data_IF_952515474231
#
_entry.id   IF_952515474231
#
_cell.length_a   1.000
_cell.length_b   1.000
_cell.length_c   1.000
_cell.angle_alpha   90.00
_cell.angle_beta   90.00
_cell.angle_gamma   90.00
#
_symmetry.space_group_name_H-M   'P 1'
#
loop_
_entity.id
_entity.type
_entity.pdbx_description
1 polymer ?
#
# COMPACT_ATOMS: atom_id res chain seq x y z
N UNK A 1 0.90 13.41 -27.21
CA UNK A 1 1.85 12.64 -25.99
C UNK A 1 1.01 12.69 -24.81
N UNK A 2 0.78 12.44 -24.12
CA UNK A 2 0.00 12.41 -22.20
C UNK A 2 0.89 13.17 -21.13
N UNK A 3 0.99 14.26 -21.24
CA UNK A 3 2.07 15.25 -20.72
C UNK A 3 2.36 14.36 -18.88
N UNK A 4 1.39 13.85 -18.61
CA UNK A 4 0.92 13.54 -17.27
C UNK A 4 1.63 11.67 -17.27
N UNK A 5 1.31 10.84 -18.23
CA UNK A 5 2.01 9.35 -18.30
C UNK A 5 3.42 9.71 -18.47
N UNK A 6 3.71 10.26 -19.60
CA UNK A 6 5.95 10.56 -19.76
C UNK A 6 6.18 11.10 -18.39
N UNK A 7 5.51 12.17 -17.76
CA UNK A 7 6.25 11.94 -16.75
C UNK A 7 6.43 11.52 -15.54
N UNK A 8 5.09 10.36 -15.50
CA UNK A 8 5.10 9.60 -14.23
C UNK A 8 5.83 8.11 -14.71
N UNK A 9 6.24 7.73 -16.15
CA UNK A 9 7.18 6.99 -16.63
C UNK A 9 8.74 7.42 -16.36
N UNK A 10 8.69 8.74 -16.51
CA UNK A 10 10.64 8.97 -16.45
C UNK A 10 10.47 8.71 -14.77
N UNK A 11 10.03 9.46 -13.64
CA UNK A 11 9.63 8.75 -12.42
C UNK A 11 9.66 7.05 -12.14
N UNK A 12 9.28 6.86 -12.61
CA UNK A 12 8.90 4.74 -12.80
C UNK A 12 10.40 4.43 -12.75
N UNK A 13 10.91 4.93 -13.97
CA UNK A 13 12.47 4.62 -14.21
C UNK A 13 13.08 4.99 -13.43
N UNK A 14 13.49 6.22 -13.22
CA UNK A 14 14.09 6.88 -11.74
C UNK A 14 14.31 6.00 -10.66
N UNK A 15 12.97 5.37 -10.31
CA UNK A 15 12.99 4.90 -9.21
C UNK A 15 13.27 3.13 -9.31
N UNK A 16 13.45 3.11 -10.46
CA UNK A 16 13.76 1.52 -10.75
C UNK A 16 15.56 1.43 -11.24
N UNK A 17 15.69 2.12 -10.89
CA UNK A 17 17.20 2.15 -11.25
C UNK A 17 17.73 2.51 -10.21
N UNK A 18 17.74 3.52 -9.28
CA UNK A 18 17.66 3.58 -7.65
C UNK A 18 17.25 2.27 -6.91
N UNK A 19 16.48 1.89 -6.89
CA UNK A 19 15.92 0.43 -6.32
C UNK A 19 17.13 -1.00 -6.75
N UNK A 20 17.35 -0.88 -8.36
CA UNK A 20 18.43 -1.81 -8.53
C UNK A 20 19.71 -1.27 -7.82
N UNK A 21 20.27 -0.02 -7.78
CA UNK A 21 21.38 0.37 -6.65
C UNK A 21 21.52 0.18 -5.44
N UNK A 22 20.04 0.22 -4.78
CA UNK A 22 19.81 -0.05 -3.69
C UNK A 22 19.95 -1.26 -3.28
N UNK A 23 19.64 -2.40 -3.65
CA UNK A 23 19.20 -3.78 -3.63
C UNK A 23 20.69 -4.55 -4.21
N UNK A 24 21.07 -4.35 -5.16
CA UNK A 24 22.52 -4.73 -6.18
C UNK A 24 23.75 -4.79 -5.08
N UNK A 25 23.96 -3.62 -4.42
CA UNK A 25 25.21 -2.90 -3.83
C UNK A 25 25.03 -4.35 -2.76
N UNK A 26 26.93 -4.67 -2.63
CA UNK A 26 27.35 -5.21 -1.62
C UNK A 26 27.21 -4.50 -0.01
N UNK A 27 27.11 -3.23 0.10
CA UNK A 27 26.87 -3.23 1.88
C UNK A 27 25.74 -2.50 1.84
N UNK A 28 24.53 -2.35 1.11
CA UNK A 28 23.17 -1.59 1.49
C UNK A 28 22.50 -1.96 2.97
N UNK A 29 22.47 -1.08 3.66
CA UNK A 29 20.80 -0.94 4.87
C UNK A 29 19.83 -1.20 4.37
N UNK A 30 19.28 -2.31 4.80
CA UNK A 30 18.00 -2.85 5.00
C UNK A 30 17.47 -1.69 5.08
N UNK A 31 17.42 -0.63 5.66
CA UNK A 31 15.97 0.66 5.60
C UNK A 31 16.17 1.14 4.44
N UNK A 32 17.64 1.04 3.57
CA UNK A 32 17.86 2.06 2.44
C UNK A 32 17.61 1.19 1.28
N UNK A 33 16.95 -0.21 1.58
CA UNK A 33 16.54 -1.02 0.21
C UNK A 33 14.78 -0.71 0.22
N UNK A 34 14.51 -0.84 1.90
CA UNK A 34 12.84 -0.58 2.00
C UNK A 34 12.53 0.54 1.75
N UNK A 35 13.39 1.68 2.03
CA UNK A 35 13.00 2.66 1.44
C UNK A 35 12.72 3.21 -0.25
N UNK A 36 13.31 2.59 -0.98
CA UNK A 36 13.77 2.43 -2.25
C UNK A 36 12.49 1.83 -2.64
N UNK A 37 12.57 0.62 -2.35
CA UNK A 37 11.12 -0.31 -2.42
C UNK A 37 9.99 0.36 -2.44
N UNK A 38 9.70 0.84 -1.36
CA UNK A 38 8.51 1.78 -1.20
C UNK A 38 8.02 2.91 -1.93
N UNK A 39 9.51 3.98 -2.49
CA UNK A 39 9.29 4.68 -3.34
C UNK A 39 9.05 4.52 -5.06
N UNK A 40 9.42 2.95 -5.01
CA UNK A 40 9.04 2.24 -6.49
C UNK A 40 7.87 1.81 -6.40
N UNK A 41 7.31 1.64 -5.25
CA UNK A 41 5.78 0.96 -5.26
C UNK A 41 4.81 2.18 -5.14
N UNK A 42 5.42 3.60 -4.55
CA UNK A 42 4.86 4.91 -5.14
C UNK A 42 4.85 5.03 -6.30
N UNK A 43 5.48 5.50 -7.39
CA UNK A 43 6.38 5.78 -8.66
C UNK A 43 5.00 4.57 -9.83
N UNK A 44 5.19 3.33 -9.13
CA UNK A 44 4.26 2.54 -10.23
C UNK A 44 2.54 3.03 -10.28
N UNK A 45 2.23 2.93 -8.81
CA UNK A 45 0.67 3.21 -8.72
C UNK A 45 0.78 4.30 -9.26
N UNK A 46 1.23 5.69 -9.26
CA UNK A 46 1.49 7.07 -9.76
C UNK A 46 1.34 6.63 -11.25
N UNK A 47 2.11 6.26 -12.03
CA UNK A 47 2.10 5.73 -13.63
C UNK A 47 1.10 4.88 -13.48
N UNK A 48 0.14 3.83 -13.35
CA UNK A 48 -0.70 3.07 -13.28
C UNK A 48 -2.17 3.86 -13.48
N UNK A 49 -2.01 4.84 -12.54
CA UNK A 49 -3.38 5.56 -12.43
C UNK A 49 -3.16 6.42 -13.29
N UNK A 50 -1.93 7.01 -13.81
CA UNK A 50 -2.08 7.68 -14.92
C UNK A 50 -2.46 6.97 -16.14
N UNK A 51 -1.92 5.83 -16.60
CA UNK A 51 -2.20 4.92 -17.51
C UNK A 51 -4.33 4.65 -17.31
N UNK A 52 -4.60 4.31 -16.30
CA UNK A 52 -6.15 3.69 -16.29
C UNK A 52 -6.89 5.08 -16.47
N UNK A 53 -6.69 6.42 -15.87
CA UNK A 53 -7.48 7.42 -16.06
C UNK A 53 -7.83 7.96 -17.65
N UNK A 54 -6.67 7.58 -18.35
CA UNK A 54 -6.05 7.68 -19.84
C UNK A 54 -7.12 6.85 -20.44
N UNK A 55 -6.99 5.47 -20.38
CA UNK A 55 -7.48 3.85 -21.32
C UNK A 55 -8.44 3.25 -20.65
N UNK A 56 -8.42 3.45 -19.93
CA UNK A 56 -9.57 1.93 -18.47
C UNK A 56 -9.04 1.01 -18.40
N UNK A 57 -7.18 0.62 -18.92
CA UNK A 57 -6.51 -0.06 -18.55
C UNK A 57 -6.41 -0.48 -17.24
N UNK A 58 -6.66 -1.71 -16.77
CA UNK A 58 -6.11 -2.11 -15.38
C UNK A 58 -4.52 -2.34 -15.17
N UNK A 59 -4.27 -1.91 -13.97
CA UNK A 59 -2.80 -1.61 -13.95
C UNK A 59 -2.14 -3.12 -13.60
N UNK A 60 -0.54 -2.61 -14.53
CA UNK A 60 -0.34 -3.92 -15.36
C UNK A 60 0.96 -4.30 -13.78
N UNK A 61 0.64 -3.96 -12.60
CA UNK A 61 1.62 -4.58 -11.60
C UNK A 61 0.31 -5.69 -10.56
N UNK A 62 -0.63 -5.89 -11.14
CA UNK A 62 -1.83 -6.62 -10.49
C UNK A 62 -1.32 -8.07 -10.22
N UNK A 63 -0.18 -8.46 -10.78
CA UNK A 63 0.38 -10.11 -10.44
C UNK A 63 1.33 -9.83 -9.28
N UNK A 64 2.16 -9.12 -9.06
CA UNK A 64 2.80 -9.03 -8.27
C UNK A 64 2.43 -8.93 -6.81
N UNK A 65 2.64 -10.40 -6.22
CA UNK A 65 2.03 -10.59 -4.88
C UNK A 65 3.05 -10.10 -4.19
N UNK A 66 2.28 -8.85 -3.21
CA UNK A 66 3.04 -8.42 -2.17
C UNK A 66 3.03 -9.63 -1.13
N UNK A 67 4.40 -9.63 -0.67
CA UNK A 67 4.41 -10.13 0.68
C UNK A 67 4.04 -10.06 1.58
N UNK A 68 2.29 -10.28 1.54
CA UNK A 68 1.29 -9.67 2.59
C UNK A 68 0.71 -10.68 3.02
N UNK A 69 -0.48 -10.47 4.20
CA UNK A 69 -1.88 -11.55 4.25
C UNK A 69 -2.83 -11.45 3.46
N UNK A 70 -2.95 -12.41 3.22
CA UNK A 70 -3.94 -13.08 1.93
C UNK A 70 -5.47 -12.23 2.14
N UNK A 71 -6.23 -11.65 1.63
CA UNK A 71 -6.89 -10.79 1.28
C UNK A 71 -8.38 -11.74 2.81
N UNK A 72 -8.29 -12.48 2.12
CA UNK A 72 -9.04 -13.59 3.84
C UNK A 72 -8.53 -13.57 4.88
N UNK A 73 -7.24 -13.42 5.25
CA UNK A 73 -6.90 -13.25 6.47
C UNK A 73 -6.61 -11.77 6.94
N UNK A 74 -6.34 -10.57 6.10
CA UNK A 74 -6.58 -9.02 6.32
C UNK A 74 -8.16 -8.89 6.61
N UNK A 75 -9.26 -9.29 5.96
CA UNK A 75 -10.81 -9.47 5.88
C UNK A 75 -10.68 -10.34 7.57
N UNK A 76 -10.65 -10.97 7.95
CA UNK A 76 -10.69 -11.36 9.08
C UNK A 76 -9.94 -10.51 10.17
N UNK A 77 -8.40 -9.89 10.45
CA UNK A 77 -8.24 -9.39 11.46
C UNK A 77 -9.13 -7.92 11.63
N UNK A 78 -9.58 -7.10 10.47
CA UNK A 78 -10.67 -6.10 10.65
C UNK A 78 -12.00 -6.45 11.30
N UNK A 79 -12.14 -7.43 10.83
CA UNK A 79 -13.83 -8.39 11.45
C UNK A 79 -13.36 -8.25 13.42
N UNK A 80 -12.22 -8.61 13.45
CA UNK A 80 -12.13 -8.92 14.93
C UNK A 80 -11.61 -7.62 15.71
N UNK A 81 -10.65 -6.61 15.05
CA UNK A 81 -10.98 -5.62 15.18
C UNK A 81 -11.95 -4.59 15.61
N UNK A 82 -12.95 -4.87 14.48
CA UNK A 82 -14.32 -4.11 14.79
C UNK A 82 -15.32 -5.01 16.08
N UNK A 83 -15.04 -5.97 15.87
CA UNK A 83 -15.62 -6.92 17.13
C UNK A 83 -15.39 -6.20 18.36
N UNK A 84 -13.83 -5.64 18.57
CA UNK A 84 -13.09 -5.51 19.84
C UNK A 84 -13.63 -3.96 19.66
N UNK A 85 -13.56 -3.33 19.16
CA UNK A 85 -14.02 -2.00 19.03
C UNK A 85 -15.57 -1.71 19.54
N UNK A 86 -16.54 -2.62 19.24
CA UNK A 86 -18.15 -2.70 19.56
C UNK A 86 -17.81 -3.05 20.73
N UNK A 87 -17.31 -4.17 21.22
CA UNK A 87 -17.26 -4.74 22.78
C UNK A 87 -17.13 -3.62 23.52
N UNK A 88 -15.93 -2.54 23.43
CA UNK A 88 -15.70 -1.56 24.39
C UNK A 88 -16.29 -0.48 24.04
N UNK A 89 -17.39 -0.28 23.47
CA UNK A 89 -18.99 0.03 23.65
C UNK A 89 -19.40 0.19 24.68
N UNK A 90 -19.62 -1.39 23.97
CA UNK A 90 -20.72 -1.92 25.07
C UNK A 90 -20.90 -1.97 26.59
N UNK A 91 -19.57 -2.01 26.80
CA UNK A 91 -18.77 -1.91 28.86
C UNK A 91 -19.32 -0.22 28.94
N UNK A 92 -19.16 0.26 28.32
CA UNK A 92 -19.37 1.93 28.77
C UNK A 92 -21.32 1.91 28.90
N UNK A 93 -22.14 1.85 28.36
CA UNK A 93 -23.63 1.62 28.14
C UNK A 93 -24.14 0.69 29.06
N UNK A 94 -23.30 0.00 29.81
CA UNK A 94 -23.83 -0.62 30.69
C UNK A 94 -23.78 0.07 32.45
N UNK A 95 -22.79 0.89 32.82
CA UNK A 95 -21.97 1.81 33.63
C UNK A 95 -23.01 2.91 33.85
N UNK A 96 -24.19 3.38 32.89
CA UNK A 96 -24.40 4.55 32.79
C UNK A 96 -26.49 4.43 33.08
N UNK A 97 -26.53 4.02 34.84
CA UNK A 97 -27.86 4.37 35.34
C UNK A 97 -29.04 3.35 35.19
N UNK A 98 -29.60 3.33 36.31
CA UNK A 98 -29.83 3.52 37.57
C UNK A 98 -29.90 2.76 38.59
N UNK A 99 -29.49 2.95 39.70
CA UNK A 99 -29.89 2.98 41.13
C UNK A 99 -30.95 3.83 41.96
N UNK A 100 -32.22 3.33 42.08
CA UNK A 100 -33.38 4.07 42.62
C UNK A 100 -33.50 2.88 44.07
#
# INVERSE_FOLDING_TARGET
>A
MSKKIDASLKDLIKALRKHAEAVGGSRVSLKKSQRAAAKLQSTASAYAAAVYAKTGLDSPFNDVTSPGLENVTLNSLLAERDALASHSKKTESDAASPAL
#
